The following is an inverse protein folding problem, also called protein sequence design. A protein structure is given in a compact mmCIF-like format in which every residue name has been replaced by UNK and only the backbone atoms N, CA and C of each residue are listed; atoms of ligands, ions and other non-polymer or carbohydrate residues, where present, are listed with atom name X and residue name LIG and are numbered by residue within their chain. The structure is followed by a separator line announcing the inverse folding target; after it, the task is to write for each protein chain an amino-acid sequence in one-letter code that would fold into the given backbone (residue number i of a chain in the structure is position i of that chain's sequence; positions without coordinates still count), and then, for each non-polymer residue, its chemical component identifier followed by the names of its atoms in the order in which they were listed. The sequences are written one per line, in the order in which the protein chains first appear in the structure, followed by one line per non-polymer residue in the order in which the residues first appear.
data_IF_021982559281
#
_entry.id   IF_021982559281
#
_cell.length_a   1.000
_cell.length_b   1.000
_cell.length_c   1.000
_cell.angle_alpha   90.00
_cell.angle_beta   90.00
_cell.angle_gamma   90.00
#
_symmetry.space_group_name_H-M   'P 1'
#
loop_
_entity.id
_entity.type
_entity.pdbx_description
1 polymer ?
#
# COMPACT_ATOMS: atom_id res chain seq x y z
N UNK A 1 18.43 12.57 15.58
CA UNK A 1 17.68 12.37 14.39
C UNK A 1 16.50 13.59 14.43
N UNK A 2 16.40 13.76 13.21
CA UNK A 2 15.56 14.55 12.50
C UNK A 2 14.41 14.34 13.16
N UNK A 3 13.35 15.12 13.28
CA UNK A 3 11.88 15.30 13.83
C UNK A 3 10.94 14.49 12.60
N UNK A 4 11.65 15.03 11.56
CA UNK A 4 10.98 14.99 9.92
C UNK A 4 11.16 13.49 9.79
N UNK A 5 11.81 12.58 10.40
CA UNK A 5 11.87 11.48 9.74
C UNK A 5 10.60 10.41 11.14
N UNK A 6 10.63 11.04 11.93
CA UNK A 6 9.66 10.44 13.27
C UNK A 6 7.96 11.10 12.77
N UNK A 7 7.90 11.90 12.37
CA UNK A 7 6.52 12.44 11.69
C UNK A 7 6.43 11.46 10.50
N UNK A 8 7.14 11.30 9.84
CA UNK A 8 7.03 10.83 8.53
C UNK A 8 6.67 8.88 8.84
N UNK A 9 7.29 8.52 10.00
CA UNK A 9 6.93 7.13 10.45
C UNK A 9 5.59 7.21 10.98
N UNK A 10 5.83 7.79 11.89
CA UNK A 10 4.06 7.79 12.27
C UNK A 10 3.15 8.05 11.96
N UNK A 11 3.12 8.91 10.64
CA UNK A 11 2.20 9.13 10.19
C UNK A 11 1.60 7.98 9.14
N UNK A 12 2.34 7.24 8.75
CA UNK A 12 2.30 6.05 7.89
C UNK A 12 1.60 4.95 8.93
N UNK A 13 2.30 4.48 10.13
CA UNK A 13 1.78 3.73 11.59
C UNK A 13 -0.13 3.85 10.96
N UNK A 14 -0.32 5.47 11.38
CA UNK A 14 -1.66 5.48 11.86
C UNK A 14 -2.54 5.13 10.35
N UNK A 15 -2.10 4.87 9.42
CA UNK A 15 -2.72 4.32 7.92
C UNK A 15 -3.28 2.89 8.11
N UNK A 16 -2.47 2.15 8.91
CA UNK A 16 -2.21 0.60 8.84
C UNK A 16 -1.90 0.07 7.51
N UNK A 17 -2.44 -0.83 6.77
CA UNK A 17 -1.65 -1.62 5.61
C UNK A 17 -1.50 -0.28 4.63
N UNK A 18 -2.25 0.38 4.34
CA UNK A 18 -2.07 1.47 2.94
C UNK A 18 -0.91 2.31 3.44
N UNK A 19 -0.78 2.52 4.57
CA UNK A 19 0.40 3.77 4.97
C UNK A 19 1.27 2.34 4.80
N UNK A 20 1.23 1.45 5.16
CA UNK A 20 3.41 0.62 4.55
C UNK A 20 3.13 0.68 3.52
N UNK A 21 2.24 0.35 2.14
CA UNK A 21 2.65 0.58 1.13
C UNK A 21 3.01 1.82 0.22
N UNK A 22 2.36 2.82 1.06
CA UNK A 22 2.91 4.30 0.71
C UNK A 22 4.15 4.54 0.81
N UNK A 23 4.77 4.04 2.00
CA UNK A 23 6.02 4.05 2.74
C UNK A 23 7.06 3.30 1.76
N UNK A 24 6.70 1.70 1.42
CA UNK A 24 7.20 1.34 0.27
C UNK A 24 7.47 1.37 -1.25
N UNK A 25 6.28 1.82 -1.73
CA UNK A 25 6.76 2.95 -2.59
C UNK A 25 7.12 4.16 -2.89
N UNK A 26 7.06 5.28 -1.97
CA UNK A 26 7.98 6.62 -1.51
C UNK A 26 9.74 6.28 -1.22
N UNK A 27 9.99 4.93 -0.63
CA UNK A 27 11.27 4.58 -0.43
C UNK A 27 12.40 3.62 -1.59
N UNK A 28 11.26 3.97 -2.53
CA UNK A 28 11.61 2.70 -3.66
C UNK A 28 12.21 1.24 -3.14
N UNK A 29 11.49 0.94 -2.44
CA UNK A 29 12.20 -0.41 -1.57
C UNK A 29 11.23 -1.65 -1.81
N UNK A 30 11.61 -2.45 -0.97
CA UNK A 30 10.70 -3.92 -0.96
C UNK A 30 11.01 -4.37 0.76
N UNK A 31 9.80 -4.89 1.21
CA UNK A 31 9.41 -4.90 2.52
C UNK A 31 8.09 -6.00 3.08
N UNK A 32 8.74 -6.18 3.88
CA UNK A 32 7.18 -7.37 4.58
C UNK A 32 6.19 -6.56 4.88
N UNK A 33 4.68 -6.64 4.56
CA UNK A 33 3.34 -6.69 5.00
C UNK A 33 2.50 -7.43 5.30
N UNK A 34 2.21 -8.04 6.51
CA UNK A 34 1.67 -9.09 6.69
C UNK A 34 2.72 -10.43 6.54
N UNK A 35 3.94 -10.49 6.29
CA UNK A 35 4.32 -11.69 6.31
C UNK A 35 4.70 -11.67 4.62
N UNK A 36 3.84 -10.98 3.65
CA UNK A 36 4.85 -11.08 2.05
C UNK A 36 5.42 -10.10 1.89
N UNK A 37 6.44 -10.33 1.66
CA UNK A 37 6.97 -9.42 0.62
C UNK A 37 6.66 -8.52 -0.24
N UNK A 38 6.38 -7.39 -0.12
CA UNK A 38 6.13 -6.29 -1.29
C UNK A 38 6.80 -5.70 -1.56
N UNK A 39 7.20 -4.90 -3.34
CA UNK A 39 8.04 -3.87 -3.49
C UNK A 39 7.10 -2.83 -3.89
N UNK A 40 8.50 -1.70 -4.54
CA UNK A 40 7.81 -0.75 -4.97
C UNK A 40 6.71 -0.76 -5.68
N UNK A 41 6.62 -0.88 -6.73
CA UNK A 41 6.17 -1.21 -7.76
C UNK A 41 4.22 -2.03 -7.77
N UNK A 42 4.36 -3.14 -6.78
CA UNK A 42 3.32 -3.52 -6.09
C UNK A 42 2.64 -2.63 -5.21
N UNK A 43 3.49 -2.21 -4.11
CA UNK A 43 2.78 -1.31 -3.07
C UNK A 43 2.53 0.13 -3.86
N UNK A 44 3.22 0.71 -5.00
CA UNK A 44 2.49 1.52 -5.68
C UNK A 44 0.94 1.45 -6.40
N UNK A 45 1.10 0.18 -6.87
CA UNK A 45 -0.67 0.09 -7.31
C UNK A 45 -1.52 -0.15 -6.12
N UNK A 46 -1.07 -0.73 -5.24
CA UNK A 46 -2.18 -0.91 -3.86
C UNK A 46 -2.18 0.59 -3.96
N UNK A 47 -1.27 1.24 -3.62
CA UNK A 47 -1.90 2.91 -3.50
C UNK A 47 -2.91 3.88 -4.78
N UNK A 48 -2.18 3.15 -5.44
CA UNK A 48 -3.42 4.02 -6.91
C UNK A 48 -4.90 3.20 -6.67
N UNK A 49 -5.06 2.10 -6.06
CA UNK A 49 -5.79 1.13 -6.67
C UNK A 49 -7.02 1.88 -5.25
N UNK A 50 -6.11 2.18 -4.25
CA UNK A 50 -7.19 2.17 -2.94
C UNK A 50 -7.57 3.56 -2.86
N UNK A 51 -6.94 4.69 -3.61
CA UNK A 51 -7.08 6.04 -3.71
C UNK A 51 -8.30 6.08 -4.82
N UNK A 52 -8.07 5.29 -6.16
CA UNK A 52 -9.22 5.51 -7.11
C UNK A 52 -10.87 4.79 -6.37
N UNK A 53 -10.31 4.05 -5.46
CA UNK A 53 -11.76 3.23 -5.02
C UNK A 53 -12.72 4.37 -4.13
N UNK A 54 -13.66 4.00 -4.68
CA UNK A 54 -15.36 4.77 -3.64
C UNK A 54 -14.99 4.51 -2.28
N UNK A 55 -15.91 5.08 -1.50
CA UNK A 55 -15.94 4.59 0.32
C UNK A 55 -16.67 3.57 0.47
N UNK A 56 -17.69 3.02 0.08
CA UNK A 56 -18.04 1.53 -0.04
C UNK A 56 -17.21 0.77 -0.69
N UNK A 57 -16.58 0.75 -1.95
CA UNK A 57 -15.35 -0.68 -2.35
C UNK A 57 -14.06 -0.35 -1.25
N UNK A 58 -13.95 0.39 -0.81
CA UNK A 58 -12.58 1.11 0.17
C UNK A 58 -12.68 0.01 1.25
N UNK A 59 -14.06 -0.29 2.41
CA UNK A 59 -13.93 -0.56 2.96
C UNK A 59 -13.99 -2.46 2.68
N UNK A 60 -14.77 -2.40 1.68
CA UNK A 60 -14.46 -4.28 0.88
C UNK A 60 -12.95 -4.39 0.65
N UNK A 61 -12.26 -3.45 0.19
CA UNK A 61 -10.52 -3.71 -0.11
C UNK A 61 -9.79 -3.45 1.00
N UNK A 62 -10.27 -2.60 2.52
CA UNK A 62 -9.65 -2.56 3.45
C UNK A 62 -9.66 -4.44 4.04
N UNK A 63 -10.98 -5.12 4.10
CA UNK A 63 -10.87 -6.39 4.55
C UNK A 63 -10.73 -7.13 4.13
N UNK A 64 -9.88 -7.46 2.95
CA UNK A 64 -8.88 -7.93 2.20
C UNK A 64 -7.81 -8.70 2.62
N UNK A 65 -6.72 -10.19 2.29
CA UNK A 65 -5.91 -10.18 2.96
C UNK A 65 -4.51 -9.34 2.11
N UNK A 66 -3.85 -9.49 2.37
CA UNK A 66 -2.74 -8.44 1.87
C UNK A 66 -2.18 -9.29 0.44
N UNK A 67 -1.83 -10.37 0.47
CA UNK A 67 -2.44 -11.23 -0.70
C UNK A 67 -3.53 -11.01 -1.70
N UNK A 68 -4.69 -10.90 -1.43
CA UNK A 68 -5.13 -10.34 -2.23
C UNK A 68 -5.43 -9.05 -2.72
N UNK A 69 -5.25 -7.75 -1.95
CA UNK A 69 -5.10 -6.63 -2.50
C UNK A 69 -3.86 -6.41 -3.01
N UNK A 70 -2.53 -6.97 -3.25
CA UNK A 70 -1.62 -7.12 -4.31
C UNK A 70 -2.21 -7.86 -5.30
N UNK A 71 -2.76 -8.69 -5.15
CA UNK A 71 -3.19 -9.36 -6.72
C UNK A 71 -4.08 -9.03 -7.60
N UNK A 72 -5.25 -8.18 -6.59
CA UNK A 72 -5.78 -7.21 -7.54
C UNK A 72 -5.92 -5.62 -7.63
N UNK A 73 -4.46 -5.54 -7.14
CA UNK A 73 -4.05 -3.97 -7.54
C UNK A 73 -3.13 -3.86 -8.92
N UNK A 74 -1.97 -5.11 -8.40
CA UNK A 74 -1.12 -5.41 -9.87
C UNK A 74 -2.19 -6.27 -11.12
N UNK A 75 -2.98 -6.97 -10.92
CA UNK A 75 -4.01 -7.00 -12.18
C UNK A 75 -4.73 -5.69 -12.90
N UNK A 76 -5.21 -4.69 -12.01
CA UNK A 76 -5.93 -3.87 -12.34
C UNK A 76 -5.22 -2.45 -12.91
N UNK A 77 -4.06 -2.57 -12.64
CA UNK A 77 -2.82 -1.40 -12.53
C UNK A 77 -1.86 -1.92 -13.61
N UNK A 78 -1.52 -3.02 -14.19
CA UNK A 78 -0.21 -3.46 -14.67
C UNK A 78 -1.01 -4.30 -15.68
N UNK A 79 -2.23 -4.92 -15.51
CA UNK A 79 -2.64 -5.99 -16.39
C UNK A 79 -3.67 -6.20 -17.77
N UNK A 80 -3.74 -4.30 -17.79
CA UNK A 80 -4.11 -3.51 -18.85
C UNK A 80 -3.42 -2.95 -19.70
N UNK A 81 -2.82 -4.23 -20.82
CA UNK A 81 -2.42 -3.78 -22.40
C UNK A 81 -2.85 -4.78 -23.14
#
# INVERSE_FOLDING_TARGET
MSGMKRYVEERWKAEGRIGEYRRIAELHAADTVDGLLVDAWTAAACVTLHDALSERNRARWLAMSTAQQCEVAVRLTMGGR
#
